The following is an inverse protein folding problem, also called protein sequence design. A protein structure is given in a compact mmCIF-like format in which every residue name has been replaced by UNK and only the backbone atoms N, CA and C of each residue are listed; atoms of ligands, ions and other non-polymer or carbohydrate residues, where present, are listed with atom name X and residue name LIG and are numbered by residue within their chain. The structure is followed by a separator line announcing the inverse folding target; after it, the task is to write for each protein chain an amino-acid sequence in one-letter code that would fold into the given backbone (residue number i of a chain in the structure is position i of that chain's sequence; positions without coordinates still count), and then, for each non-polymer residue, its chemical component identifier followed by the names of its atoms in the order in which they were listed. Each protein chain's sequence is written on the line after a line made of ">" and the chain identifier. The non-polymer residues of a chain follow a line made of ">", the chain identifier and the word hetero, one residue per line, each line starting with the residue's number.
data_IF_313339528336
#
_entry.id   IF_313339528336
#
_cell.length_a   1.000
_cell.length_b   1.000
_cell.length_c   1.000
_cell.angle_alpha   90.00
_cell.angle_beta   90.00
_cell.angle_gamma   90.00
#
_symmetry.space_group_name_H-M   'P 1'
#
loop_
_entity.id
_entity.type
_entity.pdbx_description
1 polymer ?
#
# COMPACT_ATOMS: atom_id res chain seq x y z
N UNK A 1 -19.73 -35.67 29.25
CA UNK A 1 -18.69 -35.16 28.80
C UNK A 1 -18.98 -34.22 27.53
N UNK A 2 -20.38 -34.08 27.11
CA UNK A 2 -20.62 -33.62 25.35
C UNK A 2 -20.73 -32.14 25.98
N UNK A 3 -20.94 -31.66 27.38
CA UNK A 3 -21.21 -30.17 27.52
C UNK A 3 -19.61 -29.69 27.19
N UNK A 4 -18.93 -30.12 27.50
CA UNK A 4 -17.12 -29.48 27.47
C UNK A 4 -17.10 -29.31 26.11
N UNK A 5 -17.42 -30.24 24.88
CA UNK A 5 -16.80 -29.82 23.37
C UNK A 5 -17.58 -28.53 22.93
N UNK A 6 -19.14 -28.82 23.57
CA UNK A 6 -19.86 -27.65 22.92
C UNK A 6 -19.37 -26.31 22.85
N UNK A 7 -18.76 -25.80 24.67
CA UNK A 7 -18.27 -24.75 25.21
C UNK A 7 -17.01 -24.09 24.46
N UNK A 8 -15.88 -25.30 23.57
CA UNK A 8 -14.63 -25.28 22.84
C UNK A 8 -15.09 -24.93 21.59
N UNK A 9 -15.98 -25.70 20.65
CA UNK A 9 -16.55 -25.24 19.50
C UNK A 9 -17.24 -23.86 19.34
N UNK A 10 -18.04 -23.41 20.34
CA UNK A 10 -18.36 -22.13 20.29
C UNK A 10 -16.87 -20.78 20.44
N UNK A 11 -16.37 -21.28 21.57
CA UNK A 11 -15.55 -20.33 21.58
C UNK A 11 -14.35 -20.09 20.46
N UNK A 12 -14.00 -21.81 19.80
CA UNK A 12 -13.49 -21.64 18.30
C UNK A 12 -14.15 -20.85 17.33
N UNK A 13 -15.41 -20.27 17.55
CA UNK A 13 -16.04 -20.37 15.95
C UNK A 13 -16.24 -18.34 16.34
N UNK A 14 -16.10 -18.17 17.90
CA UNK A 14 -16.10 -16.78 18.16
C UNK A 14 -14.89 -16.15 17.78
N UNK A 15 -14.02 -16.74 17.94
CA UNK A 15 -11.97 -16.59 17.57
C UNK A 15 -11.96 -16.33 16.13
N UNK A 16 -12.82 -16.88 15.45
CA UNK A 16 -12.26 -17.45 14.07
C UNK A 16 -12.40 -15.69 12.99
N UNK A 17 -13.10 -14.84 13.62
CA UNK A 17 -13.47 -13.58 12.87
C UNK A 17 -12.99 -12.22 13.29
N UNK A 18 -11.51 -12.10 13.91
CA UNK A 18 -11.06 -11.15 14.13
C UNK A 18 -10.75 -9.70 13.81
N UNK A 19 -10.73 -9.92 12.38
CA UNK A 19 -10.43 -9.26 11.40
C UNK A 19 -10.92 -9.17 10.27
N UNK A 20 -11.44 -7.77 9.63
CA UNK A 20 -12.02 -7.36 8.62
C UNK A 20 -11.29 -8.05 7.56
N UNK A 21 -11.81 -7.29 6.05
CA UNK A 21 -11.50 -7.13 4.93
C UNK A 21 -10.32 -6.27 4.39
N UNK A 22 -9.29 -6.58 4.01
CA UNK A 22 -7.67 -5.95 3.90
C UNK A 22 -7.67 -4.40 3.27
N UNK A 23 -7.33 -3.65 3.89
CA UNK A 23 -7.12 -2.08 3.64
C UNK A 23 -6.31 -1.69 3.25
N UNK A 24 -5.95 -0.29 2.36
CA UNK A 24 -4.55 -0.38 1.28
C UNK A 24 -4.56 1.41 1.84
N UNK A 25 -3.38 1.81 3.07
CA UNK A 25 -2.94 3.01 2.77
C UNK A 25 -1.86 3.64 2.09
N UNK A 26 -2.29 4.49 1.26
CA UNK A 26 -0.83 4.59 0.35
C UNK A 26 -0.82 6.69 0.37
N UNK A 27 0.06 6.75 0.63
CA UNK A 27 0.15 8.22 1.00
C UNK A 27 1.73 8.70 0.28
N UNK A 28 1.59 10.16 -0.07
CA UNK A 28 3.08 10.64 -0.66
C UNK A 28 3.57 11.44 0.59
N UNK A 29 4.71 11.42 0.69
CA UNK A 29 5.99 12.11 1.80
C UNK A 29 5.32 13.78 1.02
N UNK A 30 5.97 14.48 2.63
CA UNK A 30 5.97 16.10 1.95
C UNK A 30 7.27 16.09 1.20
N UNK A 31 7.42 17.32 0.84
CA UNK A 31 8.55 17.84 0.22
C UNK A 31 8.92 17.06 -0.99
N UNK A 32 8.21 16.27 -1.91
CA UNK A 32 8.85 15.90 -3.12
C UNK A 32 9.40 16.98 -4.07
N UNK A 33 10.12 16.69 -4.79
CA UNK A 33 10.65 17.81 -6.02
C UNK A 33 11.04 17.43 -7.22
N UNK A 34 10.87 18.24 -8.12
CA UNK A 34 11.52 18.29 -9.82
C UNK A 34 12.91 18.20 -9.48
N UNK A 35 13.63 17.67 -10.28
CA UNK A 35 15.16 17.72 -10.83
C UNK A 35 14.93 19.53 -11.33
N UNK A 36 16.32 19.97 -11.66
CA UNK A 36 16.86 21.21 -12.50
C UNK A 36 15.74 21.56 -13.76
N UNK A 37 16.26 20.37 -14.75
CA UNK A 37 15.54 20.44 -16.21
C UNK A 37 13.81 19.87 -15.94
N UNK A 38 13.77 19.85 -14.50
CA UNK A 38 12.11 18.62 -14.75
C UNK A 38 11.93 17.79 -15.52
N UNK A 39 12.68 17.03 -15.47
CA UNK A 39 12.52 15.59 -15.90
C UNK A 39 12.39 14.68 -15.36
N UNK A 40 12.56 14.65 -13.64
CA UNK A 40 13.38 13.80 -12.98
C UNK A 40 12.01 14.32 -12.02
N UNK A 41 11.13 13.17 -11.05
CA UNK A 41 10.39 13.53 -9.69
C UNK A 41 11.39 12.71 -8.79
N UNK A 42 11.48 13.11 -7.66
CA UNK A 42 11.73 12.76 -6.55
C UNK A 42 10.55 12.78 -5.08
N UNK A 43 10.56 11.44 -4.82
CA UNK A 43 9.25 11.70 -3.63
C UNK A 43 9.61 10.58 -2.79
N UNK A 44 8.99 10.46 -1.54
CA UNK A 44 8.89 9.61 -0.34
C UNK A 44 7.48 9.27 -0.45
N UNK A 45 7.00 7.62 -0.86
CA UNK A 45 5.59 7.27 -0.97
C UNK A 45 5.74 6.29 0.47
N UNK A 46 4.67 6.02 0.95
CA UNK A 46 4.01 5.41 2.14
C UNK A 46 2.81 4.56 2.06
N UNK A 47 3.01 3.32 1.89
CA UNK A 47 2.70 1.97 1.90
C UNK A 47 1.99 1.50 3.01
N UNK A 48 0.86 0.93 3.75
CA UNK A 48 0.58 0.32 4.87
C UNK A 48 -0.77 -0.47 3.98
N UNK A 49 -0.37 -2.09 3.93
CA UNK A 49 -1.40 -2.80 4.28
C UNK A 49 -2.03 -3.94 5.28
N UNK A 50 -3.30 -3.56 5.58
CA UNK A 50 -3.75 -3.77 7.19
C UNK A 50 -5.11 -4.50 7.07
N UNK A 51 -5.27 -4.61 8.23
CA UNK A 51 -7.11 -5.62 7.96
C UNK A 51 -7.21 -4.86 9.20
N UNK A 52 -8.31 -4.22 9.21
CA UNK A 52 -8.99 -3.26 10.61
C UNK A 52 -9.61 -4.51 11.77
N UNK A 53 -9.23 -4.13 12.85
CA UNK A 53 -9.83 -5.09 13.73
C UNK A 53 -11.43 -5.16 13.89
N UNK A 54 -11.90 -6.53 13.94
CA UNK A 54 -13.19 -6.77 13.85
C UNK A 54 -13.93 -7.51 15.14
N UNK A 55 -15.06 -7.40 15.80
CA UNK A 55 -15.60 -7.80 16.86
C UNK A 55 -14.86 -7.09 17.82
N UNK A 56 -14.63 -8.21 19.01
CA UNK A 56 -14.57 -7.84 20.47
C UNK A 56 -12.69 -6.97 20.00
N UNK A 57 -11.85 -7.52 18.88
CA UNK A 57 -10.81 -6.89 19.12
C UNK A 57 -11.33 -5.41 18.51
N UNK A 58 -11.64 -5.21 18.28
CA UNK A 58 -12.25 -3.59 17.85
C UNK A 58 -12.53 -2.93 19.36
N UNK A 59 -12.79 -3.31 20.08
CA UNK A 59 -13.25 -2.64 21.22
C UNK A 59 -12.12 -2.31 22.60
N UNK A 60 -11.92 -1.15 22.81
CA UNK A 60 -13.39 -0.13 23.24
C UNK A 60 -12.97 0.81 21.66
N UNK A 61 -11.99 1.15 21.37
CA UNK A 61 -11.30 2.06 20.70
C UNK A 61 -11.33 1.93 19.28
N UNK A 62 -11.54 0.80 18.36
CA UNK A 62 -11.80 0.45 17.07
C UNK A 62 -10.65 -0.52 17.09
N UNK A 63 -9.81 -0.90 17.82
CA UNK A 63 -8.68 -1.94 18.23
C UNK A 63 -7.62 -1.68 17.56
N UNK A 64 -6.46 -2.47 17.48
CA UNK A 64 -4.89 -2.29 17.07
C UNK A 64 -5.79 -2.62 15.60
N UNK A 65 -5.64 -2.41 14.51
CA UNK A 65 -5.00 -2.90 12.95
C UNK A 65 -4.14 -4.19 13.20
N UNK A 66 -4.23 -5.23 12.51
CA UNK A 66 -3.45 -6.13 11.38
C UNK A 66 -2.59 -5.60 10.38
N UNK A 67 -1.70 -5.30 10.75
CA UNK A 67 -0.60 -5.01 9.67
C UNK A 67 -0.03 -5.73 9.21
N UNK A 68 -0.25 -6.13 7.43
CA UNK A 68 0.30 -7.31 6.74
C UNK A 68 1.42 -6.59 5.95
N UNK A 69 1.47 -5.59 5.75
CA UNK A 69 2.70 -4.89 5.18
C UNK A 69 2.91 -3.49 5.45
N UNK A 70 4.20 -3.23 5.51
CA UNK A 70 4.47 -1.52 5.61
C UNK A 70 5.46 -0.80 5.06
N UNK A 71 5.56 -0.31 4.13
CA UNK A 71 6.93 0.24 3.42
C UNK A 71 6.85 2.08 3.10
N UNK A 72 7.96 2.34 3.76
CA UNK A 72 8.51 4.00 3.55
C UNK A 72 9.70 3.83 2.84
N UNK A 73 9.58 4.47 1.10
CA UNK A 73 10.55 4.33 0.33
C UNK A 73 10.88 5.05 -0.69
N UNK A 74 12.05 5.96 -1.43
CA UNK A 74 12.11 7.12 -1.92
C UNK A 74 12.08 6.32 -3.52
N UNK A 75 11.85 7.33 -3.87
CA UNK A 75 11.28 7.24 -5.76
C UNK A 75 11.91 7.92 -6.20
N UNK A 76 12.13 7.88 -7.52
CA UNK A 76 12.18 8.62 -8.36
C UNK A 76 11.81 8.06 -9.95
N UNK A 77 10.60 9.08 -10.10
CA UNK A 77 10.20 8.97 -11.57
C UNK A 77 11.37 9.82 -12.19
N UNK A 78 11.26 9.45 -13.98
CA UNK A 78 11.23 9.86 -14.95
C UNK A 78 10.48 10.72 -15.77
N UNK A 79 9.77 11.39 -15.77
CA UNK A 79 8.66 12.00 -16.53
C UNK A 79 8.32 11.84 -17.88
N UNK A 80 9.76 11.58 -18.12
CA UNK A 80 9.42 11.62 -20.22
C UNK A 80 9.37 10.09 -20.69
N UNK A 81 9.67 8.94 -19.99
CA UNK A 81 10.07 7.72 -19.60
C UNK A 81 8.87 6.79 -19.03
N UNK A 82 8.64 7.69 -18.58
CA UNK A 82 7.09 6.98 -17.23
C UNK A 82 7.83 5.68 -16.20
N UNK A 83 9.91 5.90 -16.26
CA UNK A 83 10.29 4.87 -15.61
C UNK A 83 10.57 5.08 -14.26
N UNK A 84 10.03 4.31 -12.85
CA UNK A 84 9.32 4.50 -12.15
C UNK A 84 10.75 3.83 -11.17
N UNK A 85 11.52 4.55 -10.60
CA UNK A 85 13.44 3.50 -9.92
C UNK A 85 12.77 3.75 -8.29
N UNK A 86 12.81 2.66 -7.79
CA UNK A 86 13.05 3.04 -6.33
C UNK A 86 14.31 3.06 -5.82
N UNK A 87 14.57 4.21 -4.98
CA UNK A 87 16.21 4.61 -4.88
C UNK A 87 16.72 4.00 -3.66
N UNK A 88 15.71 3.84 -2.46
CA UNK A 88 15.66 3.37 -1.05
C UNK A 88 14.40 3.19 -0.55
N UNK A 89 14.90 1.65 0.22
CA UNK A 89 13.94 1.65 1.06
C UNK A 89 13.71 1.53 2.72
N UNK A 90 13.31 2.08 3.52
CA UNK A 90 13.54 1.78 4.98
C UNK A 90 13.00 1.01 5.45
N UNK A 91 12.85 -0.23 5.19
CA UNK A 91 12.51 -1.65 5.37
C UNK A 91 12.43 -1.57 7.45
N UNK A 92 11.46 -2.22 8.09
CA UNK A 92 11.56 -2.64 8.96
C UNK A 92 10.99 -1.13 10.05
N UNK A 93 10.21 -0.29 9.24
CA UNK A 93 9.75 1.26 10.32
C UNK A 93 8.34 0.68 10.96
N UNK A 94 8.03 0.91 12.42
CA UNK A 94 7.57 -0.06 13.28
C UNK A 94 6.13 0.53 13.56
N UNK A 95 5.60 2.03 12.86
CA UNK A 95 5.06 2.95 13.10
C UNK A 95 4.06 3.74 12.43
N UNK A 96 2.94 4.53 12.74
CA UNK A 96 2.22 5.56 11.84
C UNK A 96 3.35 6.65 11.28
N UNK A 97 3.79 6.56 10.21
CA UNK A 97 4.88 7.74 9.72
C UNK A 97 4.17 8.27 8.50
N UNK A 98 3.16 8.30 7.89
CA UNK A 98 2.50 9.47 7.47
C UNK A 98 2.71 10.90 7.57
N UNK A 99 2.70 10.85 9.07
CA UNK A 99 3.59 12.31 10.26
C UNK A 99 4.82 12.89 9.93
N UNK A 100 5.64 11.51 9.57
CA UNK A 100 6.90 11.91 9.28
C UNK A 100 7.44 13.21 8.45
N UNK A 101 8.57 13.97 9.01
CA UNK A 101 9.29 14.94 7.71
C UNK A 101 9.82 14.51 7.10
N UNK A 102 9.57 14.21 5.56
CA UNK A 102 10.25 13.72 4.72
C UNK A 102 10.85 15.11 4.18
N UNK A 103 12.33 15.54 3.63
CA UNK A 103 13.04 15.86 3.22
C UNK A 103 13.77 15.31 1.91
N UNK A 104 13.48 15.39 0.30
CA UNK A 104 14.52 15.52 -1.03
C UNK A 104 14.86 16.79 -1.30
N UNK A 105 16.36 16.59 -2.22
CA UNK A 105 16.80 17.81 -2.82
C UNK A 105 17.27 16.85 -3.80
N UNK A 106 17.60 18.30 -5.27
CA UNK A 106 18.40 17.06 -6.21
C UNK A 106 19.85 18.37 -5.80
N UNK A 107 21.18 17.56 -6.97
CA UNK A 107 22.11 18.21 -6.90
C UNK A 107 22.50 17.36 -8.23
N UNK A 108 24.03 18.09 -8.40
CA UNK A 108 24.73 18.19 -9.62
C UNK A 108 24.30 16.92 -10.48
N UNK A 109 24.82 15.65 -9.58
CA UNK A 109 25.40 14.14 -9.89
C UNK A 109 24.63 13.34 -8.73
N UNK A 110 23.61 13.83 -8.18
CA UNK A 110 22.96 12.67 -6.76
C UNK A 110 21.41 13.54 -6.19
N UNK A 111 20.82 12.99 -5.58
CA UNK A 111 19.73 13.14 -4.46
C UNK A 111 19.66 12.96 -3.30
N UNK A 112 19.15 14.04 -2.47
CA UNK A 112 19.80 13.79 -1.61
C UNK A 112 18.43 13.97 -0.14
N UNK A 113 18.70 12.64 0.63
CA UNK A 113 16.96 12.49 1.31
C UNK A 113 16.80 12.39 2.48
N UNK A 114 15.93 12.32 3.48
CA UNK A 114 16.09 12.25 4.84
C UNK A 114 14.55 12.36 5.16
N UNK A 115 13.81 11.42 6.32
CA UNK A 115 12.75 11.07 6.81
C UNK A 115 13.42 10.98 8.51
N UNK A 116 12.45 12.04 8.95
CA UNK A 116 12.93 12.30 10.27
C UNK A 116 11.01 12.25 11.15
N UNK A 117 10.79 11.40 11.71
CA UNK A 117 9.96 11.53 12.82
C UNK A 117 9.30 13.08 13.74
N UNK A 118 7.86 12.81 13.50
CA UNK A 118 7.33 14.36 14.53
C UNK A 118 7.66 14.02 16.04
N UNK A 119 7.58 15.41 16.09
CA UNK A 119 7.54 15.79 17.76
C UNK A 119 6.44 14.98 18.60
N UNK A 120 6.52 14.28 19.71
CA UNK A 120 6.03 12.97 20.41
C UNK A 120 6.89 11.71 19.83
N UNK A 121 7.29 11.48 18.89
CA UNK A 121 7.65 10.27 18.36
C UNK A 121 8.70 9.75 20.21
N UNK A 122 9.15 10.51 20.71
CA UNK A 122 10.04 9.35 21.63
C UNK A 122 9.14 9.19 23.28
N UNK A 123 7.85 9.68 23.02
CA UNK A 123 6.91 9.05 24.11
C UNK A 123 6.30 7.64 23.52
N UNK A 124 6.35 7.32 22.31
CA UNK A 124 6.58 5.89 21.36
C UNK A 124 7.01 5.18 21.86
N UNK A 125 8.57 5.68 21.84
CA UNK A 125 9.62 4.21 22.20
C UNK A 125 9.85 4.25 23.81
N UNK A 126 9.18 4.98 24.63
CA UNK A 126 8.94 4.53 26.28
C UNK A 126 8.30 3.32 26.34
N UNK A 127 7.28 2.97 25.44
CA UNK A 127 6.17 1.47 25.56
C UNK A 127 6.57 0.67 24.56
N UNK A 128 7.64 0.68 24.17
CA UNK A 128 7.85 -0.54 22.71
C UNK A 128 9.60 -0.48 23.11
N UNK A 129 9.89 -2.10 23.39
CA UNK A 129 11.40 -2.84 23.68
C UNK A 129 12.26 -1.99 22.60
N UNK A 130 13.23 -1.60 23.85
CA UNK A 130 14.15 0.06 23.92
C UNK A 130 14.84 -0.28 22.45
N UNK A 131 15.55 -1.68 21.88
CA UNK A 131 16.65 -1.71 21.53
C UNK A 131 16.45 -2.03 19.71
N UNK A 132 15.33 -2.43 19.27
CA UNK A 132 14.63 -2.08 17.83
C UNK A 132 15.01 -1.06 17.02
N UNK A 133 13.78 -0.44 18.12
CA UNK A 133 13.33 0.55 17.71
C UNK A 133 14.25 2.07 17.87
N UNK A 134 15.07 1.51 18.59
CA UNK A 134 16.16 2.63 18.90
C UNK A 134 17.33 2.69 17.65
N UNK A 135 17.78 1.70 17.28
CA UNK A 135 18.51 1.46 16.21
C UNK A 135 17.55 1.86 15.09
N UNK A 136 16.65 1.86 14.79
CA UNK A 136 15.88 2.12 14.02
C UNK A 136 15.35 3.64 13.79
N UNK A 137 15.23 4.18 15.13
CA UNK A 137 15.76 5.82 15.21
C UNK A 137 16.72 6.44 14.71
N UNK A 138 17.90 5.77 15.40
CA UNK A 138 19.23 6.05 15.03
C UNK A 138 19.39 6.29 13.35
N UNK A 139 18.95 5.44 12.52
CA UNK A 139 18.95 4.93 10.91
C UNK A 139 18.21 5.76 10.50
N UNK A 140 16.87 6.12 10.79
CA UNK A 140 16.03 7.13 9.84
C UNK A 140 16.42 8.42 10.53
N UNK A 141 17.04 9.30 11.10
CA UNK A 141 17.69 10.21 11.35
C UNK A 141 19.18 10.56 10.46
N UNK A 142 19.60 9.84 9.97
CA UNK A 142 20.56 10.02 8.76
C UNK A 142 20.31 10.44 7.58
N UNK A 143 21.11 11.31 7.25
CA UNK A 143 20.82 11.84 5.45
C UNK A 143 21.60 10.88 4.40
N UNK A 144 21.04 10.36 3.45
CA UNK A 144 21.32 9.81 2.40
C UNK A 144 21.64 10.53 1.12
N UNK A 145 22.52 10.14 0.36
CA UNK A 145 23.14 10.75 -0.85
C UNK A 145 22.39 9.46 -1.99
N UNK A 146 22.38 9.46 -2.85
CA UNK A 146 21.82 8.54 -3.66
C UNK A 146 22.41 8.89 -5.26
N UNK A 147 23.79 8.91 -5.98
CA UNK A 147 24.14 9.47 -6.84
C UNK A 147 23.91 8.54 -8.30
N UNK A 148 23.54 9.11 -9.02
CA UNK A 148 22.90 8.70 -10.21
C UNK A 148 24.05 7.77 -11.00
N UNK A 149 25.16 8.21 -11.09
CA UNK A 149 26.15 7.10 -12.01
C UNK A 149 26.51 5.91 -11.29
N UNK A 150 26.69 5.70 -10.07
CA UNK A 150 27.07 4.71 -9.41
C UNK A 150 25.87 3.77 -8.67
N UNK A 151 24.49 4.14 -8.92
CA UNK A 151 23.18 3.99 -8.50
C UNK A 151 23.56 3.21 -6.94
N UNK A 152 24.25 4.27 -6.23
CA UNK A 152 24.46 3.69 -4.95
C UNK A 152 24.31 4.60 -4.12
N UNK A 153 23.44 4.41 -2.64
CA UNK A 153 22.98 5.45 -1.52
C UNK A 153 24.25 5.04 -0.51
N UNK A 154 24.85 6.51 -0.41
CA UNK A 154 25.36 6.53 0.96
C UNK A 154 25.16 7.33 1.98
N UNK A 155 25.37 6.79 3.27
CA UNK A 155 25.03 7.71 4.20
C UNK A 155 26.24 8.95 4.46
N UNK A 156 25.01 10.22 4.71
CA UNK A 156 26.21 11.78 4.59
C UNK A 156 25.67 12.60 5.56
N UNK A 157 26.71 13.70 6.46
CA UNK A 157 26.05 14.35 7.59
C UNK A 157 25.47 15.33 7.08
N UNK A 158 24.09 15.50 7.53
CA UNK A 158 23.21 16.67 7.39
C UNK A 158 23.74 17.75 7.01
N UNK A 159 23.19 18.49 5.49
CA UNK A 159 23.38 19.37 4.51
C UNK A 159 23.93 20.82 5.72
N UNK A 160 24.99 20.91 5.77
CA UNK A 160 25.58 22.81 6.66
C UNK A 160 24.59 23.84 5.51
N UNK A 161 24.34 23.94 4.11
CA UNK A 161 23.37 25.17 3.58
C UNK A 161 22.18 24.40 2.80
N UNK A 162 21.24 25.53 2.65
CA UNK A 162 19.90 25.05 1.88
C UNK A 162 20.12 24.74 0.64
N UNK A 163 19.94 23.83 -0.09
CA UNK A 163 19.80 22.99 -1.08
C UNK A 163 19.00 23.19 -1.82
N UNK A 164 19.20 24.04 -3.12
CA UNK A 164 17.95 24.00 -3.79
C UNK A 164 16.71 23.31 -3.91
N UNK A 165 15.67 23.63 -3.93
CA UNK A 165 14.59 22.71 -3.94
C UNK A 165 13.23 23.84 -4.91
N UNK A 166 12.65 22.58 -5.96
CA UNK A 166 12.13 22.91 -6.96
C UNK A 166 10.66 21.81 -6.23
N UNK A 167 9.83 22.21 -5.90
CA UNK A 167 8.40 21.37 -5.14
C UNK A 167 7.50 21.11 -6.25
N UNK A 168 7.01 20.54 -6.28
CA UNK A 168 5.63 19.75 -6.93
C UNK A 168 4.44 19.81 -6.08
N UNK A 169 3.07 20.23 -6.57
CA UNK A 169 2.08 19.69 -5.51
C UNK A 169 1.68 18.41 -5.37
N UNK A 170 0.96 18.34 -4.72
CA UNK A 170 0.27 16.46 -4.44
C UNK A 170 -0.42 16.04 -5.79
N UNK A 171 -1.71 17.11 -6.42
CA UNK A 171 -1.84 16.68 -7.52
C UNK A 171 -1.34 16.67 -8.98
N UNK A 172 -0.47 17.18 -9.21
CA UNK A 172 1.05 16.91 -10.21
C UNK A 172 1.23 15.48 -10.09
N UNK A 173 1.46 15.29 -9.12
CA UNK A 173 2.50 14.28 -8.22
C UNK A 173 1.23 12.89 -8.82
N UNK A 174 0.26 13.19 -8.58
CA UNK A 174 -0.77 11.60 -8.20
C UNK A 174 -1.36 11.86 -9.31
N UNK A 175 -1.35 12.77 -10.62
CA UNK A 175 -1.60 12.79 -12.11
C UNK A 175 -0.04 11.76 -12.86
N UNK A 176 1.01 12.25 -12.39
CA UNK A 176 2.09 11.26 -13.15
C UNK A 176 2.15 10.20 -12.42
N UNK A 177 1.67 9.55 -11.26
CA UNK A 177 1.57 8.15 -10.74
C UNK A 177 0.37 7.33 -10.65
N UNK A 178 -0.70 7.79 -11.08
CA UNK A 178 -1.96 7.49 -10.67
C UNK A 178 -2.15 6.06 -11.44
N UNK A 179 -1.01 5.63 -12.53
CA UNK A 179 -1.20 4.59 -13.17
C UNK A 179 -0.44 3.69 -13.01
N UNK A 180 0.61 4.00 -12.05
CA UNK A 180 1.05 2.66 -10.99
C UNK A 180 0.41 1.99 -10.12
N UNK A 181 0.49 0.19 -9.94
CA UNK A 181 -0.02 -0.21 -9.45
C UNK A 181 0.52 -0.75 -8.07
N UNK A 182 0.15 -1.08 -6.90
CA UNK A 182 0.91 -1.83 -6.06
C UNK A 182 2.47 -2.75 -6.29
N UNK A 183 2.04 -3.44 -6.61
CA UNK A 183 3.43 -4.34 -7.50
C UNK A 183 4.81 -3.16 -7.62
N UNK A 184 4.18 -1.94 -8.61
CA UNK A 184 5.32 -1.39 -8.72
C UNK A 184 5.60 -0.56 -7.95
N UNK A 185 5.00 0.19 -6.63
CA UNK A 185 5.26 0.12 -5.57
C UNK A 185 6.09 -0.72 -4.61
N UNK A 186 5.71 -1.93 -5.33
CA UNK A 186 7.16 -2.98 -4.29
C UNK A 186 6.27 -3.55 -2.94
N UNK A 187 4.84 -3.99 -3.83
CA UNK A 187 3.53 -4.88 -2.58
C UNK A 187 3.41 -6.00 -3.37
N UNK A 188 3.97 -7.14 -3.14
CA UNK A 188 3.40 -8.49 -4.08
C UNK A 188 1.83 -9.11 -2.62
N UNK A 189 0.85 -9.08 -4.55
CA UNK A 189 -0.38 -9.40 -2.95
C UNK A 189 -0.41 -10.62 -2.45
N UNK A 190 0.17 -12.09 -3.27
CA UNK A 190 0.27 -13.15 -2.65
C UNK A 190 1.32 -13.11 -1.59
N UNK A 191 2.22 -12.22 -1.66
CA UNK A 191 3.39 -12.31 -0.47
C UNK A 191 2.72 -11.92 0.80
N UNK A 192 1.95 -10.65 0.35
CA UNK A 192 1.26 -10.05 1.64
C UNK A 192 0.11 -11.09 2.05
N UNK A 193 -0.49 -11.37 1.46
CA UNK A 193 -2.18 -11.94 1.61
C UNK A 193 -2.00 -14.05 0.81
N UNK A 194 -1.34 -14.68 1.12
CA UNK A 194 -1.20 -15.74 0.37
C UNK A 194 -2.34 -16.73 0.63
N UNK A 195 -2.86 -16.43 -0.24
CA UNK A 195 -4.83 -17.25 -0.47
C UNK A 195 -4.20 -17.89 -1.76
N UNK A 196 -5.34 -18.76 -1.90
CA UNK A 196 -5.24 -19.65 -3.59
C UNK A 196 -6.08 -18.35 -4.32
N UNK A 197 -5.93 -18.69 -5.46
CA UNK A 197 -7.05 -17.93 -6.47
C UNK A 197 -8.50 -18.33 -6.57
N UNK A 198 -8.38 -19.28 -6.25
CA UNK A 198 -9.86 -19.54 -5.88
C UNK A 198 -10.58 -18.49 -4.64
N UNK A 199 -9.88 -18.65 -3.89
CA UNK A 199 -10.23 -18.02 -2.31
C UNK A 199 -10.20 -16.52 -3.06
N UNK A 200 -8.98 -16.28 -3.56
CA UNK A 200 -8.96 -14.64 -3.99
C UNK A 200 -10.18 -13.95 -4.74
N UNK A 201 -10.44 -14.76 -6.01
CA UNK A 201 -12.48 -14.31 -6.29
C UNK A 201 -12.90 -14.54 -5.69
N UNK A 202 -13.11 -15.39 -4.33
CA UNK A 202 -14.35 -15.47 -3.79
C UNK A 202 -14.46 -13.60 -2.56
N UNK A 203 -13.30 -13.59 -2.57
CA UNK A 203 -12.63 -12.41 -1.43
C UNK A 203 -13.61 -10.45 -2.40
N UNK A 204 -12.64 -10.92 -4.04
CA UNK A 204 -13.23 -9.85 -5.19
C UNK A 204 -14.43 -9.63 -4.80
N UNK A 205 -15.16 -11.37 -4.94
CA UNK A 205 -16.94 -10.82 -5.23
C UNK A 205 -17.89 -10.48 -4.21
N UNK A 206 -16.74 -10.49 -2.68
CA UNK A 206 -17.57 -9.95 -1.57
C UNK A 206 -17.15 -8.61 -1.28
N UNK A 207 -16.27 -7.85 -1.62
CA UNK A 207 -16.16 -6.41 -1.69
C UNK A 207 -15.80 -5.66 0.00
N UNK A 208 -15.31 -7.01 0.48
CA UNK A 208 -15.21 -6.23 1.80
C UNK A 208 -13.58 -5.75 1.74
N UNK A 209 -12.61 -6.09 0.91
CA UNK A 209 -11.29 -5.29 0.89
C UNK A 209 -11.31 -3.93 0.09
N UNK A 210 -10.33 -3.20 0.45
CA UNK A 210 -10.38 -1.83 -0.46
C UNK A 210 -10.21 -2.02 -1.87
N UNK A 211 -11.01 -0.95 -2.61
CA UNK A 211 -10.76 -0.92 -4.33
C UNK A 211 -9.46 -1.29 -4.84
N UNK A 212 -8.10 -0.47 -4.03
CA UNK A 212 -7.04 -0.47 -4.18
C UNK A 212 -6.54 -1.91 -4.20
N UNK A 213 -7.00 -2.45 -3.23
CA UNK A 213 -6.07 -3.86 -3.06
C UNK A 213 -7.01 -4.88 -3.98
N UNK A 214 -8.43 -4.76 -3.95
CA UNK A 214 -8.89 -5.27 -5.21
C UNK A 214 -8.74 -5.49 -6.33
N UNK A 215 -8.64 -3.98 -7.16
CA UNK A 215 -7.94 -4.44 -8.12
C UNK A 215 -6.18 -4.59 -8.14
N UNK A 216 -5.42 -4.64 -7.61
CA UNK A 216 -4.40 -5.03 -7.47
C UNK A 216 -3.75 -6.50 -7.30
N UNK A 217 -5.36 -7.36 -6.78
CA UNK A 217 -5.26 -8.93 -6.48
C UNK A 217 -6.06 -9.03 -8.19
N UNK A 218 -6.94 -8.21 -8.78
CA UNK A 218 -7.21 -8.65 -10.36
C UNK A 218 -6.10 -8.53 -11.15
N UNK A 219 -5.21 -7.52 -10.74
CA UNK A 219 -4.02 -7.05 -12.01
C UNK A 219 -2.99 -8.32 -11.89
N UNK A 220 -2.81 -8.70 -10.52
CA UNK A 220 -2.26 -9.62 -10.19
C UNK A 220 -2.08 -11.54 -10.62
N UNK A 221 -3.42 -11.35 -10.82
CA UNK A 221 -4.04 -12.76 -11.38
C UNK A 221 -4.49 -12.66 -12.85
N UNK A 222 -4.29 -11.57 -13.38
CA UNK A 222 -4.70 -11.26 -15.23
C UNK A 222 -4.11 -12.63 -15.67
N UNK A 223 -2.92 -12.97 -15.51
CA UNK A 223 -2.10 -13.68 -16.54
C UNK A 223 -2.86 -14.94 -16.22
N UNK A 224 -3.40 -15.58 -15.35
CA UNK A 224 -3.70 -16.83 -15.21
C UNK A 224 -5.52 -16.35 -15.04
N UNK A 225 -6.02 -15.59 -15.16
CA UNK A 225 -7.68 -15.72 -15.20
C UNK A 225 -8.30 -16.09 -16.88
N UNK A 226 -9.52 -16.76 -16.41
CA UNK A 226 -9.91 -17.17 -18.06
C UNK A 226 -11.26 -16.19 -18.22
N UNK A 227 -12.17 -15.91 -19.04
CA UNK A 227 -12.95 -15.15 -19.31
C UNK A 227 -13.98 -16.03 -18.44
N UNK A 228 -14.19 -17.46 -18.26
CA UNK A 228 -15.19 -18.00 -17.29
C UNK A 228 -15.00 -17.75 -15.94
N UNK A 229 -13.62 -17.33 -15.59
CA UNK A 229 -13.39 -16.93 -14.33
C UNK A 229 -13.93 -15.65 -13.85
N UNK A 230 -13.70 -14.59 -14.94
CA UNK A 230 -14.48 -13.44 -14.71
C UNK A 230 -15.45 -13.39 -14.93
N UNK A 231 -16.53 -14.13 -16.03
CA UNK A 231 -17.66 -14.17 -15.75
C UNK A 231 -18.64 -14.57 -14.81
N UNK A 232 -17.87 -15.58 -13.64
CA UNK A 232 -18.35 -16.34 -12.74
C UNK A 232 -18.35 -15.80 -11.70
N UNK A 233 -17.00 -14.42 -11.76
CA UNK A 233 -17.09 -13.34 -10.10
C UNK A 233 -17.89 -12.40 -10.85
N UNK A 234 -18.49 -11.65 -12.14
CA UNK A 234 -19.22 -10.56 -11.81
C UNK A 234 -20.27 -11.14 -11.47
N UNK A 235 -20.83 -12.79 -11.54
CA UNK A 235 -22.07 -12.95 -11.24
C UNK A 235 -22.61 -13.15 -9.45
N UNK A 236 -20.99 -13.25 -9.53
CA UNK A 236 -21.16 -13.54 -8.11
C UNK A 236 -21.07 -12.21 -7.38
N UNK A 237 -20.28 -11.12 -7.39
CA UNK A 237 -20.85 -9.70 -7.09
C UNK A 237 -22.22 -8.90 -7.48
N UNK A 238 -22.83 -9.59 -8.37
CA UNK A 238 -24.22 -9.02 -8.61
C UNK A 238 -25.16 -9.74 -7.33
N UNK A 239 -25.06 -11.57 -7.09
CA UNK A 239 -25.99 -12.18 -6.24
C UNK A 239 -25.64 -11.63 -4.79
N UNK A 240 -24.21 -11.13 -5.08
CA UNK A 240 -23.45 -10.64 -3.38
C UNK A 240 -24.44 -9.48 -2.85
N UNK A 241 -24.28 -8.51 -3.82
CA UNK A 241 -25.26 -6.86 -3.82
C UNK A 241 -26.85 -7.36 -3.85
N UNK A 242 -27.20 -8.03 -4.35
CA UNK A 242 -28.69 -8.61 -4.56
C UNK A 242 -29.56 -9.15 -3.27
N UNK A 243 -28.79 -9.56 -2.12
CA UNK A 243 -28.92 -9.84 -0.87
C UNK A 243 -27.89 -8.60 0.39
N UNK A 244 -27.67 -8.13 -0.13
CA UNK A 244 -27.74 -6.62 0.82
C UNK A 244 -28.93 -5.94 0.72
N UNK A 245 -29.07 -5.52 2.34
CA UNK A 245 -30.31 -3.76 2.16
C UNK A 245 -30.38 -3.54 1.00
N UNK A 246 -31.48 -2.31 1.10
CA UNK A 246 -31.18 -1.30 0.14
C UNK A 246 -30.36 0.05 0.36
N UNK A 247 -30.07 0.10 1.73
CA UNK A 247 -29.06 0.92 2.09
C UNK A 247 -27.79 0.97 1.89
N UNK A 248 -27.30 -0.17 2.32
CA UNK A 248 -26.07 -1.63 1.80
C UNK A 248 -25.39 -1.45 0.34
N UNK A 249 -26.80 -1.74 -0.51
CA UNK A 249 -26.62 -1.82 -1.58
C UNK A 249 -25.99 -0.85 -2.43
N UNK A 250 -26.72 0.65 -1.78
CA UNK A 250 -26.58 1.68 -2.40
C UNK A 250 -24.81 2.42 -2.18
N UNK A 251 -24.54 2.20 -0.63
CA UNK A 251 -22.97 2.43 -0.29
C UNK A 251 -21.82 1.34 -1.15
N UNK A 252 -22.38 -0.38 -1.42
CA UNK A 252 -21.73 -1.13 -2.33
C UNK A 252 -21.65 -0.96 -3.80
N UNK A 253 -22.65 0.26 -4.51
CA UNK A 253 -22.79 -0.03 -5.72
C UNK A 253 -21.19 0.64 -6.76
N UNK A 254 -20.79 1.53 -6.43
CA UNK A 254 -19.94 2.10 -6.44
C UNK A 254 -17.99 1.56 -6.64
N UNK A 255 -18.33 0.32 -5.74
CA UNK A 255 -17.44 -0.70 -5.20
C UNK A 255 -17.04 -1.87 -6.03
N UNK A 256 -18.58 -2.03 -6.27
CA UNK A 256 -18.93 -3.36 -7.85
C UNK A 256 -18.65 -2.70 -8.63
N UNK A 257 -19.18 -1.58 -9.35
CA UNK A 257 -19.28 -0.72 -10.52
C UNK A 257 -17.47 -1.07 -11.13
N UNK A 258 -16.32 -0.31 -10.13
CA UNK A 258 -14.84 -0.35 -10.22
C UNK A 258 -14.22 -1.53 -10.43
N UNK A 259 -15.15 -2.54 -9.71
CA UNK A 259 -14.40 -3.60 -9.71
C UNK A 259 -14.86 -4.61 -10.97
N UNK A 260 -15.94 -4.71 -11.16
CA UNK A 260 -16.63 -4.94 -12.58
C UNK A 260 -15.50 -4.44 -13.88
N UNK A 261 -15.66 -3.18 -13.79
CA UNK A 261 -14.75 -2.29 -15.28
C UNK A 261 -13.24 -3.05 -15.27
N UNK A 262 -12.38 -2.92 -14.11
CA UNK A 262 -11.30 -3.91 -13.91
C UNK A 262 -11.58 -5.40 -14.01
N UNK A 263 -12.32 -5.94 -13.88
CA UNK A 263 -12.26 -7.51 -14.35
C UNK A 263 -12.82 -7.21 -16.11
N UNK A 264 -13.19 -6.43 -16.65
CA UNK A 264 -13.78 -6.38 -18.31
C UNK A 264 -12.72 -5.89 -19.05
N UNK A 265 -11.49 -5.05 -18.40
CA UNK A 265 -10.43 -4.30 -18.85
C UNK A 265 -9.20 -5.56 -18.51
N UNK A 266 -9.36 -6.36 -18.00
CA UNK A 266 -8.62 -7.59 -18.52
C UNK A 266 -8.92 -8.51 -18.74
N UNK A 267 -10.44 -8.61 -19.33
CA UNK A 267 -10.99 -9.40 -20.10
C UNK A 267 -10.76 -9.25 -21.63
N UNK A 268 -10.80 -7.82 -21.75
CA UNK A 268 -10.38 -6.44 -23.56
C UNK A 268 -9.36 -7.11 -23.75
N UNK A 269 -8.14 -7.17 -22.51
CA UNK A 269 -6.72 -7.77 -22.76
C UNK A 269 -6.50 -8.88 -23.07
N UNK A 270 -7.29 -9.88 -23.00
CA UNK A 270 -7.19 -11.47 -23.03
C UNK A 270 -7.37 -11.96 -24.36
N UNK A 271 -8.39 -10.77 -25.01
CA UNK A 271 -9.44 -10.96 -26.69
C UNK A 271 -8.14 -10.56 -27.60
N UNK A 272 -7.98 -9.51 -27.33
CA UNK A 272 -6.59 -8.78 -27.80
C UNK A 272 -5.22 -9.36 -28.62
N UNK A 273 -4.99 -10.30 -27.33
CA UNK A 273 -3.94 -11.23 -26.84
C UNK A 273 -3.63 -12.64 -27.94
N UNK A 274 -5.54 -12.94 -28.37
CA UNK A 274 -5.28 -13.46 -29.28
C UNK A 274 -5.50 -13.55 -30.34
N UNK A 275 -6.02 -12.41 -30.87
CA UNK A 275 -6.02 -12.17 -32.26
C UNK A 275 -4.40 -11.60 -33.11
N UNK A 276 -2.97 -11.72 -31.85
CA UNK A 276 -1.98 -11.79 -32.39
C UNK A 276 -1.34 -12.74 -32.62
#
# INVERSE_FOLDING_TARGET
>A
MMRKCFALLVLAILLSGCYGGVKVISRFGRNAAYSPDSTKIVFFKFIQVYKSAKGLWALPDGGMPKVLHKSVSVYCLNTKTDELTRIFDYTGVSSNRDSWKTRTFYTDTSIVFNIEPTIGWKSELKYRAADVDTLMYKRNMYWFSYNHNTKKVITIPPPTQELPYWPISFDDLREHTNHFTLKDWGVDVFEVYPKSKRQMLKDISRLENSIAFRNEMIDQLAPTLTERDIRRTIRRLDRYLDKQSDYQRSLMLGKRNATVEKLLEVKRDLQQNIEE
#
